data_IF_357470531435
#
_entry.id   IF_357470531435
#
_cell.length_a   1.000
_cell.length_b   1.000
_cell.length_c   1.000
_cell.angle_alpha   90.00
_cell.angle_beta   90.00
_cell.angle_gamma   90.00
#
_symmetry.space_group_name_H-M   'P 1'
#
loop_
_entity.id
_entity.type
_entity.pdbx_description
1 polymer ?
#
# COMPACT_ATOMS: atom_id res chain seq x y z
N UNK A 1 -35.49 15.03 13.91
CA UNK A 1 -33.77 14.79 13.93
C UNK A 1 -33.24 14.04 12.10
N UNK A 2 -32.51 14.64 11.66
CA UNK A 2 -31.96 13.80 10.56
C UNK A 2 -31.51 12.52 10.79
N UNK A 3 -32.05 11.34 10.02
CA UNK A 3 -31.05 10.25 9.93
C UNK A 3 -29.96 10.02 10.16
N UNK A 4 -28.86 9.88 11.25
CA UNK A 4 -27.33 9.61 10.66
C UNK A 4 -27.12 8.62 9.80
N UNK A 5 -26.63 8.76 8.35
CA UNK A 5 -26.20 7.30 8.17
C UNK A 5 -24.62 6.14 8.72
N UNK A 6 -25.93 4.64 8.23
CA UNK A 6 -25.12 3.95 9.10
C UNK A 6 -24.67 2.83 8.54
N UNK A 7 -23.77 2.25 8.16
CA UNK A 7 -23.01 1.25 7.48
C UNK A 7 -23.71 -0.36 8.45
N UNK A 8 -23.65 -0.97 7.99
CA UNK A 8 -24.08 -2.32 8.78
C UNK A 8 -22.82 -2.89 9.26
N UNK A 9 -22.86 -3.71 10.22
CA UNK A 9 -21.99 -4.31 11.03
C UNK A 9 -21.36 -5.24 9.99
N UNK A 10 -19.93 -5.09 10.09
CA UNK A 10 -18.82 -6.22 8.73
C UNK A 10 -19.34 -5.32 7.37
N UNK A 11 -20.07 -4.25 7.07
CA UNK A 11 -20.10 -4.08 5.71
C UNK A 11 -19.18 -3.86 4.93
N UNK A 12 -17.91 -3.36 5.36
CA UNK A 12 -16.52 -3.33 4.34
C UNK A 12 -16.03 -4.72 4.23
N UNK A 13 -15.84 -5.48 5.41
CA UNK A 13 -15.60 -6.89 5.27
C UNK A 13 -16.50 -7.61 4.12
N UNK A 14 -17.66 -7.63 4.49
CA UNK A 14 -18.52 -8.30 3.26
C UNK A 14 -18.71 -7.84 1.97
N UNK A 15 -18.74 -6.79 1.61
CA UNK A 15 -18.70 -6.13 0.39
C UNK A 15 -17.36 -6.31 -0.17
N UNK A 16 -15.76 -5.95 -0.17
CA UNK A 16 -15.00 -6.01 -0.11
C UNK A 16 -14.72 -7.68 -0.57
N UNK A 17 -14.95 -8.93 0.27
CA UNK A 17 -15.28 -10.41 0.35
C UNK A 17 -16.09 -10.35 -1.42
N UNK A 18 -16.97 -10.21 -1.20
CA UNK A 18 -18.18 -9.98 -2.58
C UNK A 18 -17.81 -9.60 -3.19
N UNK A 19 -16.66 -8.24 -3.86
CA UNK A 19 -15.97 -7.53 -4.84
C UNK A 19 -14.92 -8.59 -5.02
N UNK A 20 -14.44 -9.03 -4.31
CA UNK A 20 -13.06 -9.47 -4.84
C UNK A 20 -13.46 -11.28 -4.90
N UNK A 21 -14.44 -12.01 -4.61
CA UNK A 21 -14.70 -13.64 -5.31
C UNK A 21 -15.66 -13.45 -6.05
N UNK A 22 -16.71 -12.08 -6.08
CA UNK A 22 -17.85 -12.43 -7.53
C UNK A 22 -18.02 -11.12 -8.41
N UNK A 23 -17.45 -10.25 -7.91
CA UNK A 23 -17.96 -9.10 -9.18
C UNK A 23 -16.19 -8.47 -10.22
N UNK A 24 -15.09 -8.80 -9.50
CA UNK A 24 -13.96 -8.10 -9.92
C UNK A 24 -13.64 -9.40 -10.85
N UNK A 25 -13.42 -10.61 -10.38
CA UNK A 25 -12.71 -11.92 -11.24
C UNK A 25 -13.01 -11.65 -12.74
N UNK A 26 -14.53 -11.49 -12.93
CA UNK A 26 -15.16 -11.38 -14.43
C UNK A 26 -14.53 -10.12 -14.91
N UNK A 27 -13.97 -9.51 -14.37
CA UNK A 27 -13.93 -7.90 -14.85
C UNK A 27 -11.83 -7.80 -15.20
N UNK A 28 -11.50 -8.19 -14.19
CA UNK A 28 -10.28 -7.99 -14.27
C UNK A 28 -8.86 -9.22 -14.33
N UNK A 29 -10.05 -10.55 -14.20
CA UNK A 29 -9.15 -11.51 -14.74
C UNK A 29 -8.94 -12.29 -13.04
N UNK A 30 -8.95 -13.49 -12.97
CA UNK A 30 -8.35 -14.02 -12.01
C UNK A 30 -7.37 -13.37 -10.70
N UNK A 31 -7.60 -13.67 -9.62
CA UNK A 31 -6.70 -13.15 -8.38
C UNK A 31 -5.73 -13.93 -7.86
N UNK A 32 -4.64 -13.72 -8.52
CA UNK A 32 -3.24 -13.97 -8.09
C UNK A 32 -2.41 -12.88 -7.21
N UNK A 33 -1.40 -13.08 -6.79
CA UNK A 33 -0.51 -12.25 -6.17
C UNK A 33 -0.13 -11.27 -7.13
N UNK A 34 0.12 -11.43 -8.58
CA UNK A 34 0.36 -10.29 -9.72
C UNK A 34 -0.22 -9.63 -10.45
N UNK A 35 -1.97 -9.58 -9.74
CA UNK A 35 -3.16 -9.46 -10.02
C UNK A 35 -3.55 -8.22 -8.89
N UNK A 36 -3.23 -8.53 -7.42
CA UNK A 36 -3.80 -7.86 -6.70
C UNK A 36 -3.91 -6.62 -6.06
N UNK A 37 -2.82 -5.67 -6.85
CA UNK A 37 -2.90 -4.54 -7.35
C UNK A 37 -4.06 -4.07 -8.09
N UNK A 38 -4.41 -4.75 -8.94
CA UNK A 38 -5.82 -3.61 -9.61
C UNK A 38 -6.55 -4.24 -9.23
N UNK A 39 -7.01 -4.91 -8.11
CA UNK A 39 -8.20 -5.24 -7.19
C UNK A 39 -8.17 -4.25 -6.07
N UNK A 40 -7.06 -3.84 -5.88
CA UNK A 40 -6.78 -2.75 -4.63
C UNK A 40 -7.36 -0.83 -5.35
N UNK A 41 -6.81 -1.22 -6.51
CA UNK A 41 -7.33 -0.01 -7.42
C UNK A 41 -8.52 -0.02 -7.76
N UNK A 42 -9.36 -1.06 -7.99
CA UNK A 42 -11.03 -1.11 -8.27
C UNK A 42 -11.54 -1.14 -7.28
N UNK A 43 -10.87 -1.81 -5.79
CA UNK A 43 -12.08 -1.54 -4.96
C UNK A 43 -11.81 0.16 -4.38
N UNK A 44 -10.45 0.73 -3.89
CA UNK A 44 -10.64 1.53 -2.94
C UNK A 44 -10.45 2.99 -4.09
N UNK A 45 -9.40 3.37 -5.51
CA UNK A 45 -9.53 3.92 -6.09
C UNK A 45 -10.92 4.98 -6.51
N UNK A 46 -10.58 6.05 -6.49
CA UNK A 46 -11.41 7.03 -6.96
C UNK A 46 -11.74 8.47 -7.66
N UNK A 47 -12.27 8.86 -8.25
CA UNK A 47 -11.97 9.88 -9.52
C UNK A 47 -12.69 11.49 -8.46
N UNK A 48 -11.71 12.33 -8.66
CA UNK A 48 -12.14 13.39 -8.43
C UNK A 48 -12.67 14.64 -9.48
N UNK A 49 -13.87 15.44 -9.56
CA UNK A 49 -13.94 16.29 -10.29
C UNK A 49 -13.47 17.88 -10.35
N UNK A 50 -12.37 17.86 -10.98
CA UNK A 50 -12.08 19.25 -11.34
C UNK A 50 -11.90 19.86 -12.34
N UNK A 51 -12.57 21.45 -12.50
CA UNK A 51 -12.39 22.29 -13.75
C UNK A 51 -13.65 21.47 -14.89
N UNK A 52 -14.42 20.60 -14.41
CA UNK A 52 -15.64 19.69 -15.21
C UNK A 52 -14.74 18.29 -16.02
N UNK A 53 -13.37 17.86 -15.56
CA UNK A 53 -12.71 16.78 -15.67
C UNK A 53 -12.23 15.83 -14.46
N UNK A 54 -12.88 14.74 -14.63
CA UNK A 54 -12.63 13.75 -13.30
C UNK A 54 -11.29 13.56 -13.76
N UNK A 55 -10.63 13.26 -12.76
CA UNK A 55 -9.19 13.16 -12.49
C UNK A 55 -8.93 11.67 -11.68
N UNK A 56 -8.23 10.49 -11.57
CA UNK A 56 -7.86 9.44 -10.51
C UNK A 56 -7.26 9.88 -9.31
N UNK A 57 -7.90 9.49 -8.00
CA UNK A 57 -7.03 10.12 -6.65
C UNK A 57 -5.80 9.11 -6.18
N UNK A 58 -4.38 9.98 -7.18
CA UNK A 58 -3.44 9.24 -6.92
C UNK A 58 -2.45 10.01 -6.41
N UNK A 59 -3.12 11.35 -6.24
CA UNK A 59 -2.34 12.17 -5.14
C UNK A 59 -3.42 12.94 -4.68
N UNK A 60 -3.05 13.95 -3.10
CA UNK A 60 -4.08 14.46 -2.67
C UNK A 60 -5.04 15.75 -3.36
N UNK A 61 -5.90 15.79 -3.23
CA UNK A 61 -7.12 16.80 -3.80
C UNK A 61 -6.25 18.05 -4.40
N UNK A 62 -5.96 18.72 -2.89
CA UNK A 62 -5.06 19.86 -3.21
C UNK A 62 -3.94 19.74 -4.46
N UNK A 63 -3.43 18.91 -4.43
CA UNK A 63 -2.51 18.93 -5.50
C UNK A 63 -3.03 18.27 -7.08
N UNK A 64 -4.16 17.99 -7.69
CA UNK A 64 -5.44 17.90 -8.50
C UNK A 64 -5.56 19.51 -8.88
N UNK A 65 -5.35 20.54 -8.23
CA UNK A 65 -5.97 21.55 -8.29
C UNK A 65 -4.45 22.43 -9.12
N UNK A 66 -3.15 21.29 -9.39
CA UNK A 66 -2.06 22.08 -9.61
C UNK A 66 -2.14 21.56 -11.56
N UNK A 67 -1.22 21.97 -12.21
CA UNK A 67 -1.14 21.27 -13.14
C UNK A 67 -0.37 20.20 -13.28
N UNK A 68 0.59 20.58 -13.09
CA UNK A 68 1.87 18.58 -12.19
C UNK A 68 1.10 17.76 -11.64
N UNK A 69 0.23 18.15 -11.22
CA UNK A 69 -0.87 16.94 -10.41
C UNK A 69 -2.06 16.33 -11.36
N UNK A 70 -2.59 17.45 -11.86
CA UNK A 70 -3.24 16.80 -13.11
C UNK A 70 -2.62 16.27 -14.30
N UNK A 71 -1.26 16.21 -14.74
CA UNK A 71 -0.64 15.67 -15.47
C UNK A 71 -0.31 14.15 -15.11
N UNK A 72 0.16 14.07 -13.81
CA UNK A 72 0.51 12.94 -13.33
C UNK A 72 -0.82 11.79 -12.93
N UNK A 73 -2.02 12.44 -12.81
CA UNK A 73 -3.33 11.86 -13.08
C UNK A 73 -3.98 11.43 -14.05
N UNK A 74 -2.74 12.34 -15.20
CA UNK A 74 -3.61 11.77 -16.53
C UNK A 74 -2.34 11.01 -16.83
N UNK A 75 -1.21 10.51 -17.05
CA UNK A 75 -0.52 9.60 -17.44
C UNK A 75 -0.40 8.51 -16.10
N UNK A 76 -1.09 8.39 -15.02
CA UNK A 76 -1.64 7.41 -14.21
C UNK A 76 -3.04 6.76 -14.63
N UNK A 77 -4.32 7.80 -15.44
CA UNK A 77 -5.33 6.93 -16.03
C UNK A 77 -4.82 6.49 -17.56
N UNK A 78 -3.60 6.64 -17.99
CA UNK A 78 -3.36 6.29 -19.32
C UNK A 78 -2.50 4.88 -19.01
N UNK A 79 -1.56 4.83 -18.16
CA UNK A 79 -1.11 3.75 -17.63
C UNK A 79 -2.27 2.40 -17.14
N UNK A 80 -3.40 3.39 -16.36
CA UNK A 80 -4.32 1.67 -15.86
C UNK A 80 -5.22 1.37 -17.35
N UNK A 81 -4.98 2.58 -18.24
CA UNK A 81 -5.48 1.71 -19.60
C UNK A 81 -5.49 0.55 -20.01
N UNK A 82 -3.74 0.94 -20.27
CA UNK A 82 -3.21 -0.29 -20.44
C UNK A 82 -2.87 -1.50 -19.85
N UNK A 83 -2.41 -1.41 -18.34
CA UNK A 83 -2.32 -2.24 -17.55
C UNK A 83 -3.32 -2.65 -16.73
N UNK A 84 -4.54 -1.96 -16.13
CA UNK A 84 -5.75 -2.42 -15.21
C UNK A 84 -6.49 -3.85 -15.45
N UNK A 85 -6.25 -4.32 -16.83
CA UNK A 85 -6.85 -5.87 -17.09
C UNK A 85 -5.80 -6.34 -18.38
N UNK A 86 -5.48 -7.76 -17.96
CA UNK A 86 -4.36 -8.32 -18.42
C UNK A 86 -4.88 -8.48 -19.90
N UNK A 87 -3.35 -8.03 -21.23
CA UNK A 87 -4.11 -8.10 -22.50
C UNK A 87 -5.59 -7.35 -22.83
N UNK A 88 -5.59 -6.46 -22.36
CA UNK A 88 -6.93 -5.44 -23.18
C UNK A 88 -6.59 -4.06 -22.34
N UNK A 89 -7.02 -3.05 -23.24
CA UNK A 89 -7.46 -1.80 -22.95
C UNK A 89 -8.84 -1.63 -22.17
N UNK A 90 -8.54 -0.78 -20.89
CA UNK A 90 -10.04 -0.50 -20.44
C UNK A 90 -10.03 0.90 -20.18
N UNK A 91 -11.34 1.47 -20.09
CA UNK A 91 -11.77 2.51 -19.28
C UNK A 91 -11.77 2.20 -17.40
N UNK A 92 -10.45 3.08 -17.24
CA UNK A 92 -10.21 2.97 -15.87
C UNK A 92 -10.84 3.41 -14.38
N UNK A 93 -12.08 4.55 -15.24
CA UNK A 93 -12.99 5.43 -14.94
C UNK A 93 -14.11 4.31 -14.69
N UNK A 94 -14.88 3.78 -15.02
CA UNK A 94 -15.58 2.77 -15.30
C UNK A 94 -15.23 1.13 -14.39
N UNK A 95 -13.65 1.16 -13.79
CA UNK A 95 -13.85 -0.22 -13.00
C UNK A 95 -13.53 0.00 -11.74
N UNK A 96 -12.63 1.26 -11.29
CA UNK A 96 -12.57 2.17 -10.01
C UNK A 96 -13.99 2.66 -9.67
N UNK A 97 -14.05 2.49 -8.05
CA UNK A 97 -14.50 2.48 -7.47
C UNK A 97 -15.81 2.21 -6.89
N UNK A 98 -15.44 0.92 -6.62
CA UNK A 98 -16.38 0.11 -6.38
C UNK A 98 -16.92 -0.13 -4.81
N UNK A 99 -16.35 0.29 -4.11
CA UNK A 99 -16.61 0.55 -2.36
C UNK A 99 -17.36 2.10 -2.56
N UNK A 100 -16.80 2.86 -3.38
CA UNK A 100 -17.82 3.89 -3.54
C UNK A 100 -18.94 4.07 -4.12
N UNK A 101 -19.33 3.39 -5.20
CA UNK A 101 -20.55 2.98 -5.35
C UNK A 101 -21.43 1.79 -4.90
N UNK A 102 -21.14 0.73 -4.14
CA UNK A 102 -21.41 0.09 -3.31
C UNK A 102 -21.71 1.20 -1.70
N UNK A 103 -21.40 1.93 -1.66
CA UNK A 103 -21.78 3.01 -0.26
C UNK A 103 -22.72 3.58 -0.35
N UNK A 104 -22.55 4.60 -1.66
CA UNK A 104 -23.47 5.26 -2.26
C UNK A 104 -24.73 4.37 -2.35
N UNK A 105 -24.85 2.88 -2.93
CA UNK A 105 -26.07 2.31 -2.79
C UNK A 105 -26.70 1.88 -1.99
N UNK A 106 -25.91 1.51 -0.48
CA UNK A 106 -26.13 1.47 0.77
C UNK A 106 -27.03 2.88 1.00
N UNK A 107 -26.35 3.52 1.31
CA UNK A 107 -27.39 5.42 1.60
C UNK A 107 -28.20 5.58 0.92
N UNK A 108 -28.80 5.35 -0.43
CA UNK A 108 -29.96 5.08 -1.32
C UNK A 108 -30.64 4.26 -0.29
N UNK A 109 -30.59 3.27 0.17
CA UNK A 109 -31.42 2.43 0.71
C UNK A 109 -31.92 2.89 2.05
N UNK A 110 -30.72 3.20 2.48
CA UNK A 110 -32.02 4.12 3.31
C UNK A 110 -32.53 5.51 3.72
N UNK A 111 -32.58 5.34 2.06
CA UNK A 111 -33.46 6.94 1.97
C UNK A 111 -32.50 8.35 1.94
N UNK A 112 -31.46 7.95 1.60
CA UNK A 112 -30.39 9.59 2.31
C UNK A 112 -29.82 9.69 0.41
N UNK A 113 -29.91 11.03 0.15
CA UNK A 113 -29.50 11.88 -0.88
C UNK A 113 -27.82 11.37 -0.57
N UNK A 114 -27.36 11.73 -2.02
CA UNK A 114 -25.68 12.14 -1.92
C UNK A 114 -25.23 12.79 -1.19
N UNK A 115 -23.95 12.27 -0.59
CA UNK A 115 -23.23 12.63 0.69
C UNK A 115 -22.65 14.19 -0.09
N UNK A 116 -22.06 15.23 0.64
CA UNK A 116 -22.06 16.77 0.22
C UNK A 116 -20.64 16.29 -0.58
N UNK A 117 -19.73 15.26 -0.24
CA UNK A 117 -18.18 15.05 -1.17
C UNK A 117 -18.62 13.57 -1.48
N UNK A 118 -17.60 14.19 -2.84
CA UNK A 118 -17.53 12.44 -3.51
C UNK A 118 -16.91 11.23 -2.60
N UNK A 119 -16.25 11.46 -1.84
CA UNK A 119 -15.45 10.63 -1.21
C UNK A 119 -15.46 11.14 0.39
N UNK A 120 -15.49 9.98 1.32
CA UNK A 120 -15.34 10.31 2.89
C UNK A 120 -13.65 9.59 3.07
N UNK A 121 -12.77 10.43 3.22
CA UNK A 121 -11.80 9.86 3.71
C UNK A 121 -11.21 8.76 4.73
N UNK A 122 -12.42 8.16 5.02
CA UNK A 122 -12.64 7.24 6.03
C UNK A 122 -12.99 6.26 5.31
N UNK A 123 -13.89 6.43 3.75
CA UNK A 123 -14.17 5.25 3.44
C UNK A 123 -13.37 4.62 2.54
N UNK A 124 -12.27 5.34 1.93
CA UNK A 124 -10.78 4.88 1.30
C UNK A 124 -10.53 4.36 2.13
N UNK A 125 -9.85 4.70 3.36
CA UNK A 125 -8.98 4.53 4.15
C UNK A 125 -9.17 2.94 4.69
N UNK A 126 -10.70 2.63 5.67
CA UNK A 126 -11.02 1.39 5.75
C UNK A 126 -11.08 0.29 4.87
N UNK A 127 -12.09 0.59 3.46
CA UNK A 127 -11.52 0.32 2.46
C UNK A 127 -10.08 -0.23 1.94
N UNK A 128 -8.83 0.03 1.72
CA UNK A 128 -7.68 0.13 1.44
C UNK A 128 -7.07 -0.99 2.88
N UNK A 129 -7.23 -0.78 3.91
CA UNK A 129 -7.04 -1.58 5.12
C UNK A 129 -7.83 -2.81 5.18
N UNK A 130 -9.17 -2.71 4.29
CA UNK A 130 -10.01 -4.41 4.50
C UNK A 130 -10.05 -4.76 3.14
N UNK A 131 -9.47 -4.11 2.12
CA UNK A 131 -8.88 -4.77 0.99
C UNK A 131 -7.25 -6.23 1.35
N UNK A 132 -6.62 -4.80 1.64
CA UNK A 132 -5.32 -6.13 2.30
C UNK A 132 -5.75 -6.86 2.86
N UNK A 133 -6.42 -7.19 4.06
CA UNK A 133 -7.23 -8.31 4.87
C UNK A 133 -7.73 -9.40 4.57
N UNK A 134 -8.46 -8.57 2.93
CA UNK A 134 -9.26 -9.67 2.11
C UNK A 134 -8.48 -10.64 1.45
N UNK A 135 -7.67 -9.50 0.26
CA UNK A 135 -6.64 -10.36 -0.72
C UNK A 135 -5.46 -10.95 0.57
N UNK A 136 -4.42 -11.13 1.68
CA UNK A 136 -4.05 -11.59 2.53
C UNK A 136 -4.67 -13.18 2.94
N UNK A 137 -5.65 -12.69 2.92
CA UNK A 137 -6.56 -14.37 3.31
C UNK A 137 -6.99 -15.06 2.51
N UNK A 138 -7.37 -14.68 0.74
CA UNK A 138 -7.34 -15.39 -0.07
C UNK A 138 -5.86 -15.75 -0.64
N UNK A 139 -4.42 -15.33 -0.49
CA UNK A 139 -3.36 -15.54 -1.24
C UNK A 139 -2.65 -16.22 -0.36
N UNK A 140 -2.53 -16.05 0.82
CA UNK A 140 -1.44 -16.43 2.11
C UNK A 140 -2.55 -17.59 3.01
N UNK A 141 -3.51 -17.23 2.74
CA UNK A 141 -4.50 -18.82 3.60
C UNK A 141 -4.52 -18.14 4.85
N UNK A 142 -3.82 -16.62 5.23
CA UNK A 142 -4.49 -16.22 6.27
C UNK A 142 -4.84 -14.87 6.77
N UNK A 143 -6.09 -14.36 7.78
CA UNK A 143 -6.50 -13.66 7.91
C UNK A 143 -6.10 -12.66 9.12
N UNK A 144 -5.19 -11.76 8.55
CA UNK A 144 -4.65 -10.44 9.40
C UNK A 144 -6.06 -10.09 10.50
N UNK A 145 -5.24 -9.37 11.66
CA UNK A 145 -6.05 -9.17 12.80
C UNK A 145 -6.29 -7.55 12.31
N UNK A 146 -7.46 -7.09 12.52
CA UNK A 146 -7.48 -5.49 11.65
C UNK A 146 -8.01 -4.60 12.84
N UNK A 147 -6.77 -4.15 13.11
CA UNK A 147 -7.32 -2.53 14.05
C UNK A 147 -7.66 -2.85 15.56
N UNK A 148 -6.82 -4.29 15.86
CA UNK A 148 -6.95 -5.01 16.91
C UNK A 148 -6.42 -3.80 18.23
N UNK A 149 -7.26 -4.39 19.16
CA UNK A 149 -6.80 -3.53 20.87
C UNK A 149 -5.05 -3.63 20.86
N UNK A 150 -4.55 -2.51 21.35
CA UNK A 150 -3.22 -2.91 21.46
C UNK A 150 -2.98 -4.01 23.22
N UNK A 151 -3.62 -3.43 24.02
CA UNK A 151 -3.68 -4.30 25.25
C UNK A 151 -4.56 -6.22 24.63
N UNK A 152 -4.77 -6.08 23.39
CA UNK A 152 -5.18 -7.95 23.43
C UNK A 152 -3.66 -8.30 22.26
N UNK A 153 -2.46 -7.71 22.30
CA UNK A 153 -1.15 -7.58 21.93
C UNK A 153 0.07 -8.08 23.01
N UNK A 154 0.76 -9.06 23.01
CA UNK A 154 1.46 -9.42 23.63
C UNK A 154 2.32 -8.37 23.49
N UNK A 155 2.68 -7.66 24.73
CA UNK A 155 4.31 -6.73 24.86
C UNK A 155 3.32 -5.30 24.86
N UNK A 156 2.18 -5.63 24.96
CA UNK A 156 1.71 -4.25 24.82
C UNK A 156 0.11 -4.05 25.79
N UNK A 157 0.42 -5.40 26.44
CA UNK A 157 -0.85 -5.43 27.79
C UNK A 157 -1.16 -4.26 29.00
N UNK A 158 0.32 -3.87 28.86
CA UNK A 158 0.53 -2.67 29.84
C UNK A 158 0.76 -1.12 28.55
N UNK A 159 0.00 -0.92 27.72
CA UNK A 159 0.09 0.07 27.24
C UNK A 159 -0.20 1.34 28.08
N UNK A 160 -0.01 2.70 27.85
CA UNK A 160 -0.29 3.86 28.77
C UNK A 160 -2.00 4.11 28.39
N UNK A 161 -2.64 4.55 29.43
CA UNK A 161 -3.71 5.05 30.03
C UNK A 161 -3.99 5.76 28.86
N UNK A 162 -4.98 5.73 27.74
CA UNK A 162 -5.61 6.54 26.80
C UNK A 162 -4.40 6.75 25.22
N UNK A 163 -3.64 5.83 25.21
CA UNK A 163 -2.68 5.55 24.29
C UNK A 163 -3.75 4.90 23.36
N UNK A 164 -4.67 5.50 22.34
CA UNK A 164 -5.30 5.27 21.25
C UNK A 164 -4.55 4.59 20.20
N UNK A 165 -3.60 4.78 19.46
CA UNK A 165 -2.95 4.37 18.59
C UNK A 165 -3.25 2.88 18.25
N UNK A 166 -3.65 2.54 17.34
CA UNK A 166 -4.21 0.98 16.59
C UNK A 166 -3.30 0.62 15.57
N UNK A 167 -2.88 -0.39 15.45
CA UNK A 167 -2.24 -1.01 14.20
C UNK A 167 -3.24 -0.83 13.12
N UNK A 168 -3.02 -0.61 12.13
CA UNK A 168 -4.41 -0.70 11.09
C UNK A 168 -4.21 -2.24 11.06
N UNK A 169 -2.79 -3.53 10.13
CA UNK A 169 -3.50 -4.62 10.47
C UNK A 169 -1.93 -5.12 11.18
N UNK A 170 -2.44 -6.47 11.85
CA UNK A 170 -1.24 -7.10 12.56
C UNK A 170 -1.21 -8.89 11.70
N UNK A 171 -0.29 -9.13 11.97
CA UNK A 171 0.21 -10.81 11.30
C UNK A 171 0.62 -11.30 12.18
N UNK A 172 0.15 -12.36 11.87
CA UNK A 172 0.13 -14.04 13.20
C UNK A 172 -0.81 -13.10 14.41
N UNK A 173 -1.32 -14.52 15.19
CA UNK A 173 -2.26 -13.88 16.51
C UNK A 173 -1.43 -13.73 17.41
N UNK A 174 -2.41 -13.26 18.41
CA UNK A 174 -1.84 -12.30 19.34
C UNK A 174 -0.56 -12.33 19.71
N UNK A 175 -0.06 -13.45 20.46
CA UNK A 175 1.00 -14.11 20.84
C UNK A 175 2.17 -14.16 20.01
N UNK A 176 1.91 -14.35 18.78
CA UNK A 176 2.84 -14.78 17.83
C UNK A 176 2.99 -13.90 16.69
N UNK A 177 2.61 -12.35 16.75
CA UNK A 177 2.44 -11.71 15.84
C UNK A 177 3.62 -11.04 15.48
N UNK A 178 4.50 -10.70 14.64
CA UNK A 178 5.55 -10.91 13.80
C UNK A 178 5.59 -9.88 13.04
N UNK A 179 4.78 -8.76 12.56
CA UNK A 179 4.64 -7.91 11.53
C UNK A 179 3.21 -7.35 11.42
N UNK A 180 3.36 -6.07 11.80
CA UNK A 180 2.42 -5.01 11.60
C UNK A 180 2.39 -4.28 10.70
N UNK A 181 1.12 -3.86 10.14
CA UNK A 181 0.80 -3.56 9.17
C UNK A 181 0.50 -1.96 9.28
N UNK A 182 1.12 -0.89 8.64
CA UNK A 182 0.25 0.64 8.91
C UNK A 182 0.02 0.58 7.23
N UNK A 183 -1.30 0.87 6.94
CA UNK A 183 -2.54 1.29 5.50
C UNK A 183 -2.41 2.66 5.57
N UNK A 184 -1.99 3.42 4.13
CA UNK A 184 -2.35 4.39 3.70
C UNK A 184 -2.49 5.01 2.49
N UNK A 185 -3.69 4.98 2.17
CA UNK A 185 -4.06 5.43 0.61
C UNK A 185 -2.82 6.32 0.11
N UNK A 186 -3.17 7.92 0.57
CA UNK A 186 -1.87 8.83 0.60
C UNK A 186 -1.79 9.30 1.86
N UNK A 187 -0.26 9.66 1.61
CA UNK A 187 0.41 10.43 2.47
C UNK A 187 0.89 11.33 2.54
N UNK A 188 0.81 12.03 3.88
CA UNK A 188 0.70 13.53 3.80
C UNK A 188 2.17 13.96 4.25
N UNK A 189 2.64 14.36 4.18
CA UNK A 189 4.40 14.82 4.91
C UNK A 189 4.03 15.45 6.85
N UNK A 190 3.38 16.07 6.99
CA UNK A 190 3.14 16.72 8.06
C UNK A 190 2.54 15.26 8.72
N UNK A 191 1.74 14.18 8.66
CA UNK A 191 1.44 13.19 9.20
C UNK A 191 2.20 11.88 9.46
N UNK A 192 3.28 12.22 8.60
CA UNK A 192 4.39 10.87 8.84
C UNK A 192 5.29 10.54 10.32
N UNK A 193 5.33 12.12 10.73
CA UNK A 193 5.68 12.40 12.23
C UNK A 193 5.14 11.36 12.96
N UNK A 194 3.66 11.54 12.77
CA UNK A 194 2.21 10.75 13.90
C UNK A 194 2.80 9.21 13.59
N UNK A 195 3.00 8.46 11.97
CA UNK A 195 2.98 7.13 11.88
C UNK A 195 4.74 6.88 12.70
N UNK A 196 5.78 7.97 12.69
CA UNK A 196 6.90 7.24 13.05
C UNK A 196 6.58 7.31 14.69
N UNK A 197 6.09 8.15 15.28
CA UNK A 197 6.40 8.12 16.57
C UNK A 197 5.49 6.74 16.80
N UNK A 198 4.35 6.16 16.49
CA UNK A 198 3.72 5.04 16.73
C UNK A 198 4.53 4.00 16.53
N UNK A 199 5.39 3.78 15.22
CA UNK A 199 6.31 2.74 15.05
C UNK A 199 7.38 2.79 15.86
N UNK A 200 8.05 3.92 16.75
CA UNK A 200 8.93 3.80 17.31
C UNK A 200 8.05 3.65 19.28
N UNK A 201 6.66 3.72 19.48
CA UNK A 201 6.23 3.23 20.37
C UNK A 201 6.31 1.62 20.49
N UNK A 202 6.08 1.31 19.01
CA UNK A 202 5.87 0.05 19.13
C UNK A 202 7.43 -0.59 19.20
N UNK A 203 8.51 -0.46 18.17
CA UNK A 203 10.11 -0.89 18.46
C UNK A 203 10.18 -1.28 20.08
N UNK A 204 9.50 0.16 20.56
CA UNK A 204 10.49 0.25 21.78
C UNK A 204 9.52 -1.34 22.66
N UNK A 205 8.87 -1.12 22.73
CA UNK A 205 8.12 -2.99 23.65
C UNK A 205 8.12 -3.86 22.61
N UNK A 206 8.70 -4.37 21.36
CA UNK A 206 9.12 -5.36 21.05
C UNK A 206 9.58 -4.86 19.62
N UNK A 207 11.07 -4.86 20.20
CA UNK A 207 11.96 -4.74 19.36
C UNK A 207 12.16 -5.54 17.77
N UNK A 208 11.35 -6.81 18.34
CA UNK A 208 11.71 -8.23 17.32
C UNK A 208 10.63 -7.65 16.48
N UNK A 209 9.68 -6.59 16.50
CA UNK A 209 8.54 -6.47 14.87
C UNK A 209 9.19 -5.80 14.04
N UNK A 210 8.94 -6.87 12.84
CA UNK A 210 8.33 -6.36 11.61
C UNK A 210 7.73 -5.00 11.81
N UNK A 211 7.82 -3.84 11.19
CA UNK A 211 7.37 -2.63 11.21
C UNK A 211 6.72 -2.44 9.25
N UNK A 212 5.88 -2.25 8.77
CA UNK A 212 5.57 -2.14 7.67
C UNK A 212 4.48 -1.07 7.01
N UNK A 213 4.69 -0.87 6.11
CA UNK A 213 3.79 -0.08 5.55
C UNK A 213 3.16 -0.44 4.18
N UNK A 214 1.64 -0.47 3.57
CA UNK A 214 1.53 -0.67 2.55
C UNK A 214 0.64 1.28 2.13
N UNK A 215 1.24 1.24 0.99
CA UNK A 215 0.58 2.58 0.39
C UNK A 215 0.45 2.83 -1.12
N UNK A 216 -0.24 3.91 -1.27
CA UNK A 216 -0.15 4.21 -2.54
C UNK A 216 -0.23 5.89 -2.67
N UNK A 217 0.95 5.88 -2.49
CA UNK A 217 1.62 7.12 -2.33
C UNK A 217 2.84 7.92 -3.52
N UNK A 218 2.33 8.70 -4.57
CA UNK A 218 3.32 8.52 -6.01
C UNK A 218 4.67 9.63 -5.03
N UNK A 219 4.87 10.37 -4.58
CA UNK A 219 5.61 11.76 -3.97
C UNK A 219 6.60 11.27 -3.98
N UNK A 220 7.70 11.04 -4.57
CA UNK A 220 9.13 10.15 -4.15
C UNK A 220 9.66 10.88 -3.02
N UNK A 221 9.41 12.25 -2.67
CA UNK A 221 9.85 12.64 -1.53
C UNK A 221 9.36 12.12 -0.38
N UNK A 222 8.30 11.75 -0.24
CA UNK A 222 7.50 11.59 1.20
C UNK A 222 7.96 10.00 1.19
N UNK A 223 7.86 9.61 -0.28
CA UNK A 223 7.92 7.90 0.26
C UNK A 223 9.65 7.71 0.69
N UNK A 224 10.44 8.26 0.17
CA UNK A 224 11.55 8.56 0.68
C UNK A 224 11.89 8.59 2.17
N UNK A 225 11.37 9.53 2.54
CA UNK A 225 11.27 9.77 4.44
C UNK A 225 10.98 8.61 5.33
N UNK A 226 9.67 8.32 4.48
CA UNK A 226 9.06 7.19 4.83
C UNK A 226 10.02 5.43 4.92
N UNK A 227 10.49 5.38 3.60
CA UNK A 227 11.23 3.97 3.16
C UNK A 227 13.14 4.21 4.31
N UNK A 228 13.38 5.48 4.04
CA UNK A 228 14.89 5.44 4.97
C UNK A 228 14.93 5.60 6.57
N UNK A 229 13.60 5.57 6.93
CA UNK A 229 13.45 5.84 8.75
C UNK A 229 14.35 3.96 9.20
N UNK A 230 14.80 4.27 10.05
CA UNK A 230 15.41 2.98 10.63
C UNK A 230 14.13 2.57 11.42
N UNK A 231 13.44 3.24 11.68
CA UNK A 231 11.98 2.55 12.22
C UNK A 231 10.95 1.74 10.96
N UNK A 232 10.83 1.73 10.19
CA UNK A 232 10.65 1.05 9.33
C UNK A 232 11.27 0.21 8.19
N UNK A 233 10.88 -0.82 8.47
CA UNK A 233 11.33 -2.27 7.39
C UNK A 233 11.11 -2.73 6.25
N UNK A 234 9.72 -2.13 5.91
CA UNK A 234 9.43 -2.36 4.76
C UNK A 234 8.48 -1.19 4.49
N UNK A 235 8.63 -0.77 3.04
CA UNK A 235 7.28 0.41 2.54
C UNK A 235 7.05 -1.21 1.23
N UNK A 236 5.86 -1.05 1.25
CA UNK A 236 4.85 -1.73 0.26
C UNK A 236 4.09 -1.13 -1.13
N UNK A 237 4.52 -0.55 -1.81
CA UNK A 237 3.84 0.39 -2.81
C UNK A 237 2.83 -0.60 -3.54
N UNK A 238 1.29 -0.43 -3.57
CA UNK A 238 0.37 -1.09 -4.30
C UNK A 238 0.71 -1.13 -5.63
N UNK A 239 1.70 -0.31 -6.51
CA UNK A 239 1.83 -0.86 -7.59
C UNK A 239 3.37 0.28 -8.37
N UNK A 240 4.29 -0.16 -7.78
CA UNK A 240 5.56 -0.36 -7.87
C UNK A 240 6.02 0.33 -9.23
N UNK A 241 5.60 -0.81 -10.18
CA UNK A 241 5.48 -0.09 -11.68
C UNK A 241 5.01 0.89 -12.37
N UNK A 242 4.01 0.96 -11.75
CA UNK A 242 3.25 2.27 -12.22
C UNK A 242 3.62 3.38 -11.21
N UNK A 243 4.43 3.29 -10.32
CA UNK A 243 5.15 4.34 -9.69
C UNK A 243 6.58 4.48 -10.59
N UNK A 244 7.22 3.85 -10.59
CA UNK A 244 8.12 3.96 -11.87
C UNK A 244 7.66 4.60 -13.14
N UNK A 245 6.59 3.90 -14.01
CA UNK A 245 6.11 4.67 -15.33
C UNK A 245 5.97 6.23 -15.28
N UNK A 246 5.32 6.46 -13.57
CA UNK A 246 5.14 8.13 -13.54
C UNK A 246 6.32 8.93 -13.66
N UNK A 247 7.14 8.94 -12.82
CA UNK A 247 8.47 9.16 -12.91
C UNK A 247 10.12 9.39 -13.42
N UNK A 248 10.32 10.29 -13.88
CA UNK A 248 11.92 10.30 -14.12
C UNK A 248 13.35 9.90 -13.05
N UNK A 249 13.87 9.01 -13.22
CA UNK A 249 14.13 8.51 -14.51
C UNK A 249 13.66 7.75 -15.59
N UNK A 250 12.51 6.95 -14.88
CA UNK A 250 11.81 5.29 -15.25
C UNK A 250 10.47 6.03 -16.28
N UNK A 251 9.85 6.81 -16.61
CA UNK A 251 9.00 7.44 -17.08
C UNK A 251 9.88 6.98 -18.69
N UNK A 252 8.64 6.52 -19.45
CA UNK A 252 9.27 6.18 -21.11
C UNK A 252 10.70 5.27 -20.71
N UNK A 253 10.96 4.39 -19.82
CA UNK A 253 11.93 3.53 -20.05
C UNK A 253 11.19 2.26 -19.57
N UNK A 254 11.79 0.94 -20.44
CA UNK A 254 10.86 -0.16 -20.88
C UNK A 254 11.65 -0.74 -19.52
N UNK A 255 10.47 -1.33 -18.60
CA UNK A 255 10.71 -1.99 -17.23
C UNK A 255 11.90 -3.32 -17.22
N UNK A 256 12.22 -3.86 -18.27
CA UNK A 256 13.53 -4.60 -18.07
C UNK A 256 14.72 -3.84 -18.36
N UNK A 257 14.96 -2.45 -18.73
CA UNK A 257 16.22 -1.79 -18.76
C UNK A 257 16.47 -1.45 -17.37
N UNK A 258 17.54 -2.00 -16.80
CA UNK A 258 18.62 -2.07 -15.82
C UNK A 258 19.18 -0.20 -15.42
N UNK A 259 19.47 -0.06 -14.13
CA UNK A 259 19.79 1.23 -14.00
C UNK A 259 20.89 1.23 -14.55
N UNK A 260 21.68 2.81 -15.61
CA UNK A 260 22.51 2.07 -16.59
C UNK A 260 24.00 3.33 -15.59
N UNK A 261 24.81 2.05 -15.51
CA UNK A 261 26.14 2.58 -15.14
C UNK A 261 26.46 3.98 -15.17
N UNK A 262 26.54 4.77 -16.35
CA UNK A 262 27.17 5.99 -16.43
C UNK A 262 26.08 6.80 -15.54
N UNK A 263 24.90 6.05 -14.56
CA UNK A 263 24.46 7.56 -13.51
C UNK A 263 25.07 7.21 -12.68
N UNK A 264 25.98 6.20 -12.20
CA UNK A 264 26.95 6.04 -10.81
C UNK A 264 28.36 7.09 -11.25
N UNK A 265 28.72 7.12 -12.73
CA UNK A 265 29.47 7.76 -12.51
C UNK A 265 29.58 9.24 -12.76
N UNK A 266 28.04 9.81 -12.56
CA UNK A 266 27.56 11.18 -12.97
C UNK A 266 27.26 12.05 -13.95
N UNK A 267 27.89 11.10 -15.51
CA UNK A 267 27.71 12.04 -16.51
C UNK A 267 26.48 11.71 -16.88
N UNK A 268 25.71 11.04 -16.48
CA UNK A 268 23.73 10.83 -16.92
C UNK A 268 23.47 12.29 -16.34
N UNK A 269 22.50 12.55 -17.32
CA UNK A 269 21.31 13.54 -17.27
C UNK A 269 20.73 13.41 -16.03
N UNK A 270 20.32 11.92 -15.86
CA UNK A 270 19.19 11.75 -14.66
C UNK A 270 20.12 11.16 -13.21
N UNK A 271 21.23 11.07 -13.58
CA UNK A 271 22.19 10.59 -12.33
C UNK A 271 21.73 10.53 -10.72
N UNK A 272 20.73 12.27 -10.80
CA UNK A 272 20.74 12.50 -9.07
C UNK A 272 19.21 12.05 -8.99
N UNK A 273 18.49 11.61 -9.89
CA UNK A 273 17.20 11.03 -10.20
C UNK A 273 17.43 9.38 -9.71
N UNK A 274 18.46 8.92 -10.80
CA UNK A 274 18.59 7.44 -10.37
C UNK A 274 19.27 7.47 -8.88
N UNK A 275 20.42 8.00 -8.31
CA UNK A 275 20.53 7.98 -6.88
C UNK A 275 19.68 8.25 -5.93
N UNK A 276 18.88 9.26 -5.99
CA UNK A 276 17.87 9.06 -5.43
C UNK A 276 17.09 7.85 -5.07
N UNK A 277 16.55 7.03 -6.18
CA UNK A 277 15.97 5.82 -6.37
C UNK A 277 17.00 4.93 -5.79
N UNK A 278 17.67 4.92 -5.45
CA UNK A 278 18.83 3.64 -4.98
C UNK A 278 18.69 3.93 -3.63
N UNK A 279 18.61 5.02 -3.09
CA UNK A 279 18.26 5.21 -1.43
C UNK A 279 17.09 4.66 -0.94
N UNK A 280 15.47 4.40 -1.73
CA UNK A 280 14.74 4.16 -2.03
C UNK A 280 14.34 2.96 -2.33
N UNK A 281 15.16 1.99 -2.63
CA UNK A 281 15.42 0.92 -3.25
C UNK A 281 15.42 -0.23 -2.59
N UNK A 282 15.65 -0.84 -1.43
CA UNK A 282 15.74 -1.70 -0.45
C UNK A 282 15.23 -1.78 0.67
N UNK A 283 14.48 -0.83 0.68
CA UNK A 283 13.00 -0.77 1.42
C UNK A 283 11.78 -0.24 0.74
N UNK A 284 11.58 0.02 -0.49
CA UNK A 284 10.72 0.54 -1.53
C UNK A 284 10.16 -1.45 -2.14
N UNK A 285 8.92 -2.08 -1.65
CA UNK A 285 8.96 -3.13 -2.03
C UNK A 285 7.30 -3.50 -3.28
N UNK A 286 6.96 -4.21 -4.00
CA UNK A 286 5.59 -4.26 -4.67
C UNK A 286 4.68 -4.87 -4.24
N UNK A 287 3.40 -4.74 -3.81
CA UNK A 287 2.64 -5.71 -3.49
C UNK A 287 2.74 -7.05 -3.55
N UNK A 288 3.31 -7.33 -4.54
CA UNK A 288 3.31 -8.63 -4.88
C UNK A 288 4.45 -9.29 -3.64
N UNK A 289 5.33 -8.39 -3.17
CA UNK A 289 6.60 -9.05 -2.39
C UNK A 289 5.80 -9.04 -0.82
N UNK A 290 4.81 -8.76 -0.27
CA UNK A 290 3.94 -8.56 0.47
C UNK A 290 3.74 -10.26 0.75
N UNK A 291 3.18 -10.22 -0.19
CA UNK A 291 2.57 -11.91 -0.04
C UNK A 291 3.51 -12.84 -0.25
N UNK A 292 4.34 -12.64 -0.60
CA UNK A 292 5.91 -13.43 -0.82
C UNK A 292 6.61 -13.93 0.82
N UNK A 293 6.37 -12.05 1.42
CA UNK A 293 7.33 -12.33 2.74
C UNK A 293 6.22 -12.35 4.04
N UNK A 294 5.13 -12.43 3.48
CA UNK A 294 4.13 -13.65 5.04
C UNK A 294 4.03 -15.10 4.38
N UNK A 295 4.34 -15.17 3.41
CA UNK A 295 4.49 -16.35 3.49
C UNK A 295 5.87 -17.34 3.86
N UNK A 296 6.64 -16.44 3.60
CA UNK A 296 8.51 -16.91 4.29
C UNK A 296 7.61 -17.00 6.07
N UNK A 297 7.24 -16.06 6.04
CA UNK A 297 6.61 -15.68 8.04
C UNK A 297 5.89 -17.13 8.31
N UNK A 298 4.82 -16.91 7.11
CA UNK A 298 4.17 -18.51 7.64
C UNK A 298 5.43 -19.78 7.98
N UNK A 299 6.06 -19.84 7.01
CA UNK A 299 6.96 -21.24 7.17
C UNK A 299 7.70 -21.01 8.34
N UNK A 300 8.37 -20.19 8.83
CA UNK A 300 9.14 -19.54 9.81
C UNK A 300 8.72 -19.22 11.32
N UNK A 301 7.88 -20.25 12.08
CA UNK A 301 7.37 -19.68 13.23
C UNK A 301 8.18 -19.18 14.01
N UNK A 302 7.78 -18.08 14.98
CA UNK A 302 9.05 -17.69 16.11
C UNK A 302 10.15 -16.86 15.43
N UNK A 303 10.62 -16.40 14.02
CA UNK A 303 11.61 -16.10 13.27
C UNK A 303 10.78 -14.49 12.83
N UNK A 304 11.84 -13.09 12.62
CA UNK A 304 11.46 -12.09 12.26
C UNK A 304 12.29 -12.13 11.15
N UNK A 305 12.01 -11.86 9.91
CA UNK A 305 12.73 -11.51 8.55
C UNK A 305 13.75 -10.78 8.86
N UNK A 306 15.06 -11.05 9.02
CA UNK A 306 15.69 -9.80 9.03
C UNK A 306 15.96 -9.14 7.78
N UNK A 307 15.64 -7.78 7.17
CA UNK A 307 16.01 -7.29 6.28
C UNK A 307 17.08 -7.61 5.34
N UNK A 308 18.08 -7.53 5.90
CA UNK A 308 19.26 -8.01 5.26
C UNK A 308 19.83 -9.03 5.03
N UNK A 309 19.37 -10.03 5.21
CA UNK A 309 19.74 -11.41 5.22
C UNK A 309 20.21 -12.12 4.01
N UNK A 310 19.52 -11.34 2.83
CA UNK A 310 19.84 -11.53 1.63
C UNK A 310 21.36 -11.42 0.98
N UNK A 311 22.31 -11.52 1.66
CA UNK A 311 23.48 -10.95 1.17
C UNK A 311 24.82 -12.18 1.66
N UNK A 312 24.26 -13.03 2.38
CA UNK A 312 25.58 -14.39 2.62
C UNK A 312 25.02 -15.32 3.02
N UNK A 313 25.03 -15.94 2.28
CA UNK A 313 24.97 -17.18 1.63
C UNK A 313 25.89 -17.79 0.34
N UNK A 314 27.14 -17.75 0.67
CA UNK A 314 28.15 -18.39 -0.22
C UNK A 314 29.65 -17.63 -0.40
N UNK A 315 30.52 -17.79 0.68
CA UNK A 315 31.70 -17.60 0.40
C UNK A 315 32.66 -18.72 0.95
N UNK A 316 32.78 -20.25 0.91
CA UNK A 316 33.70 -21.19 1.41
C UNK A 316 35.27 -21.10 1.31
N UNK A 317 35.33 -20.49 2.70
CA UNK A 317 36.63 -20.88 3.16
C UNK A 317 37.99 -20.05 2.55
N UNK A 318 38.63 -18.81 2.47
CA UNK A 318 39.73 -18.62 2.81
C UNK A 318 40.70 -19.78 3.68
N UNK A 319 40.55 -20.73 3.26
CA UNK A 319 41.70 -20.84 4.17
C UNK A 319 42.63 -20.82 4.10
N UNK A 320 44.07 -20.68 4.92
CA UNK A 320 45.38 -20.67 5.01
C UNK A 320 46.17 -20.67 4.57
N UNK A 321 46.95 -19.69 3.84
CA UNK A 321 48.13 -19.48 3.19
C UNK A 321 49.01 -18.24 3.97
N UNK A 322 50.20 -19.25 4.51
CA UNK A 322 51.51 -18.60 4.80
C UNK A 322 52.01 -18.68 3.34
N UNK A 323 52.51 -17.16 3.21
CA UNK A 323 54.21 -17.13 2.66
C UNK A 323 53.68 -15.53 2.02
#
# INVERSE_FOLDING_TARGET
MAKKFKLPANWYRSTVTDLVENRLPPLLGELTTSTAWAYVYAITMWSEQVAGRDYLHIVESDKLNTNSGRVLADHAADYLKEHLVAGSTCDPFALVDQIGSAYLAERAKQGLGPPKKKRDPNVTGAAFETSLQVLIGKLCGFTPSRTPRLRTLQGFELAPTGYHSRPDLVLFGPRDFRLLISTKWTLRKERIGTYLHESYFYRRRRPDLQIAFAVNEFQPNILRHLSTDPLVDRVYHVNKQMLLALYAPFSGVPSDVGVPPATLTGNHPNAIKYRRWLHMHDHLFDLTDLFADIRLLIDKPGQVLDPDANDVEGDPGFDDLDD
#
